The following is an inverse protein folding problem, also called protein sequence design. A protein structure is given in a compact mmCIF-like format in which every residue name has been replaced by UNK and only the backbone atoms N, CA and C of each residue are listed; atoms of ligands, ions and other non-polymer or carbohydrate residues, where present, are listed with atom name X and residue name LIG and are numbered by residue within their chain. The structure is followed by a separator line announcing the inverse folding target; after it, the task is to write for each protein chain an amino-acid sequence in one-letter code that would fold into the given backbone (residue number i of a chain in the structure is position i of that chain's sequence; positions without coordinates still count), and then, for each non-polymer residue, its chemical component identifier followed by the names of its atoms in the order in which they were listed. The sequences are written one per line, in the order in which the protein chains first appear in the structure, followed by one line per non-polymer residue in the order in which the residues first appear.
data_IF_583861038779
#
_entry.id   IF_583861038779
#
_cell.length_a   1.000
_cell.length_b   1.000
_cell.length_c   1.000
_cell.angle_alpha   90.00
_cell.angle_beta   90.00
_cell.angle_gamma   90.00
#
_symmetry.space_group_name_H-M   'P 1'
#
loop_
_entity.id
_entity.type
_entity.pdbx_description
1 polymer ?
#
# COMPACT_ATOMS: atom_id res chain seq x y z
N UNK A 1 40.25 -40.28 4.19
CA UNK A 1 40.41 -38.64 4.79
C UNK A 1 39.43 -38.16 3.97
N UNK A 2 38.71 -37.38 4.22
CA UNK A 2 37.86 -36.36 3.50
C UNK A 2 37.15 -36.37 1.95
N UNK A 3 35.74 -36.71 2.84
CA UNK A 3 34.56 -36.02 1.89
C UNK A 3 34.65 -34.48 0.82
N UNK A 4 34.70 -34.90 -0.01
CA UNK A 4 34.80 -34.12 -1.37
C UNK A 4 33.21 -33.16 -1.66
N UNK A 5 32.65 -33.25 -0.65
CA UNK A 5 31.08 -32.61 -0.84
C UNK A 5 30.53 -31.34 -0.45
N UNK A 6 31.73 -30.28 -0.61
CA UNK A 6 31.62 -28.99 -0.42
C UNK A 6 31.80 -28.10 -1.03
N UNK A 7 31.14 -28.45 -2.33
CA UNK A 7 31.21 -27.92 -3.85
C UNK A 7 29.81 -27.81 -4.24
N UNK A 8 29.49 -28.79 -4.19
CA UNK A 8 27.62 -28.95 -4.35
C UNK A 8 26.40 -28.25 -3.65
N UNK A 9 27.51 -28.14 -1.98
CA UNK A 9 25.96 -27.77 -0.84
C UNK A 9 26.36 -26.23 -1.68
N UNK A 10 27.46 -25.81 -2.37
CA UNK A 10 27.67 -23.89 -2.60
C UNK A 10 26.36 -23.38 -3.20
N UNK A 11 26.30 -24.31 -4.45
CA UNK A 11 25.55 -23.79 -5.84
C UNK A 11 23.86 -23.82 -5.22
N UNK A 12 23.85 -24.79 -4.39
CA UNK A 12 22.00 -24.78 -3.63
C UNK A 12 21.26 -23.64 -2.91
N UNK A 13 22.51 -22.99 -2.70
CA UNK A 13 22.39 -21.91 -1.25
C UNK A 13 21.71 -20.42 -2.37
N UNK A 14 22.51 -20.18 -3.65
CA UNK A 14 21.93 -19.42 -4.27
C UNK A 14 20.53 -18.97 -4.91
N UNK A 15 20.34 -19.97 -5.33
CA UNK A 15 18.62 -20.04 -5.97
C UNK A 15 17.46 -20.01 -5.01
N UNK A 16 17.73 -19.89 -3.81
CA UNK A 16 16.47 -19.82 -2.28
C UNK A 16 16.85 -18.81 -1.78
N UNK A 17 17.45 -17.60 -2.70
CA UNK A 17 17.58 -16.37 -1.95
C UNK A 17 16.90 -14.95 -3.40
N UNK A 18 15.76 -15.30 -3.96
CA UNK A 18 15.08 -14.80 -4.56
C UNK A 18 14.10 -13.91 -3.33
N UNK A 19 14.60 -13.07 -2.86
CA UNK A 19 13.26 -12.02 -2.00
C UNK A 19 12.34 -12.12 -3.36
N UNK A 20 11.18 -12.42 -2.49
CA UNK A 20 9.97 -12.77 -3.18
C UNK A 20 9.84 -11.04 -2.93
N UNK A 21 10.00 -10.21 -4.16
CA UNK A 21 9.42 -8.88 -3.95
C UNK A 21 8.20 -8.94 -4.38
N UNK A 22 7.34 -8.81 -2.93
CA UNK A 22 6.33 -7.99 -2.76
C UNK A 22 5.63 -7.00 -3.51
N UNK A 23 5.65 -7.11 -4.61
CA UNK A 23 5.97 -5.71 -5.26
C UNK A 23 4.21 -5.09 -5.12
N UNK A 24 3.68 -4.37 -4.31
CA UNK A 24 2.55 -4.06 -3.72
C UNK A 24 1.49 -3.58 -4.44
N UNK A 25 0.72 -4.06 -5.20
CA UNK A 25 0.01 -3.50 -6.50
C UNK A 25 -0.91 -2.80 -6.20
N UNK A 26 -1.44 -2.07 -7.59
CA UNK A 26 -2.15 -1.11 -6.98
C UNK A 26 -3.48 -1.62 -6.52
N UNK A 27 -4.35 -2.92 -6.19
CA UNK A 27 -5.14 -3.31 -5.29
C UNK A 27 -4.98 -2.96 -4.00
N UNK A 28 -3.52 -3.76 -3.34
CA UNK A 28 -3.40 -3.49 -2.38
C UNK A 28 -3.47 -2.38 -1.58
N UNK A 29 -2.50 -1.01 -2.47
CA UNK A 29 -2.72 0.50 -1.88
C UNK A 29 -4.00 0.52 -2.22
N UNK A 30 -5.05 0.28 -2.92
CA UNK A 30 -6.40 0.22 -2.48
C UNK A 30 -6.71 0.08 -1.42
N UNK A 31 -6.76 -1.15 -1.34
CA UNK A 31 -7.40 -1.99 0.19
C UNK A 31 -6.70 -1.05 1.32
N UNK A 32 -5.46 -0.62 1.44
CA UNK A 32 -4.88 -0.48 2.63
C UNK A 32 -5.78 1.29 2.73
N UNK A 33 -5.80 2.03 1.46
CA UNK A 33 -6.43 3.39 1.36
C UNK A 33 -7.87 3.30 1.98
N UNK A 34 -8.75 2.17 1.60
CA UNK A 34 -10.14 1.82 2.30
C UNK A 34 -10.05 1.44 3.79
N UNK A 35 -8.87 0.99 4.15
CA UNK A 35 -9.01 0.27 5.91
C UNK A 35 -8.38 1.76 5.99
N UNK A 36 -7.64 2.93 5.71
CA UNK A 36 -7.53 3.97 6.27
C UNK A 36 -8.47 5.09 6.28
N UNK A 37 -9.59 5.18 5.51
CA UNK A 37 -10.68 5.67 5.91
C UNK A 37 -11.59 4.94 6.62
N UNK A 38 -11.70 3.86 6.91
CA UNK A 38 -12.41 3.16 7.94
C UNK A 38 -11.80 3.30 9.78
N UNK A 39 -10.39 3.71 9.62
CA UNK A 39 -10.15 4.17 11.26
C UNK A 39 -10.03 5.61 10.90
N UNK A 40 -10.53 6.15 9.86
CA UNK A 40 -10.53 7.86 10.20
C UNK A 40 -9.40 8.71 9.76
N UNK A 41 -8.81 8.06 9.38
CA UNK A 41 -7.39 8.65 8.62
C UNK A 41 -7.26 8.96 7.23
N UNK A 42 -7.96 9.57 7.37
CA UNK A 42 -8.44 10.08 5.79
C UNK A 42 -6.79 10.78 4.84
N UNK A 43 -6.36 11.04 5.71
CA UNK A 43 -5.02 11.87 5.05
C UNK A 43 -4.62 10.66 4.54
N UNK A 44 -3.99 9.85 5.30
CA UNK A 44 -3.10 8.56 5.13
C UNK A 44 -3.90 7.29 3.77
N UNK A 45 -5.46 7.53 3.73
CA UNK A 45 -6.50 6.86 2.54
C UNK A 45 -6.10 7.96 1.28
N UNK A 46 -6.35 9.12 1.14
CA UNK A 46 -6.10 10.04 0.21
C UNK A 46 -4.51 9.94 -0.40
N UNK A 47 -3.52 9.75 0.16
CA UNK A 47 -2.18 9.37 -0.25
C UNK A 47 -2.40 7.94 -1.05
N UNK A 48 -2.74 6.95 -0.12
CA UNK A 48 -2.76 5.45 -0.68
C UNK A 48 -3.47 5.50 -2.08
N UNK A 49 -4.69 6.32 -2.47
CA UNK A 49 -5.46 6.38 -3.33
C UNK A 49 -4.88 6.92 -4.73
N UNK A 50 -3.84 7.96 -4.61
CA UNK A 50 -2.62 8.62 -5.14
C UNK A 50 -1.62 8.02 -5.64
N UNK A 51 -1.22 6.86 -4.82
CA UNK A 51 -0.49 6.15 -5.31
C UNK A 51 -1.36 4.86 -6.38
N UNK A 52 -2.06 4.46 -6.37
CA UNK A 52 -3.14 3.80 -7.16
C UNK A 52 -3.37 4.20 -8.17
N UNK A 53 -3.88 6.18 -8.34
CA UNK A 53 -4.11 6.52 -9.64
C UNK A 53 -2.34 6.42 -10.38
N UNK A 54 -1.31 6.75 -9.43
CA UNK A 54 -0.10 7.25 -10.24
C UNK A 54 0.29 5.91 -11.06
N UNK A 55 0.16 4.31 -10.41
CA UNK A 55 0.22 3.27 -10.78
C UNK A 55 -0.67 2.81 -11.84
N UNK A 56 -2.16 3.16 -11.79
CA UNK A 56 -3.70 3.21 -12.62
C UNK A 56 -4.27 4.45 -12.77
N UNK A 57 -3.82 4.85 -13.94
CA UNK A 57 -4.46 5.94 -13.78
C UNK A 57 -6.09 5.97 -14.06
N UNK A 58 -6.32 4.67 -14.77
CA UNK A 58 -8.10 4.68 -15.25
C UNK A 58 -8.72 3.72 -14.29
N UNK A 59 -7.59 3.63 -12.88
CA UNK A 59 -8.99 3.25 -11.90
C UNK A 59 -9.87 3.80 -11.37
N UNK A 60 -11.11 4.21 -11.67
CA UNK A 60 -12.16 5.47 -11.16
C UNK A 60 -12.57 4.95 -9.82
N UNK A 61 -12.46 3.62 -9.51
CA UNK A 61 -12.83 3.66 -7.73
C UNK A 61 -11.31 4.45 -7.04
N UNK A 62 -10.61 4.44 -7.28
CA UNK A 62 -9.93 5.44 -6.73
C UNK A 62 -9.58 6.59 -6.55
N UNK A 63 -10.19 7.55 -7.75
CA UNK A 63 -10.43 8.33 -7.38
C UNK A 63 -12.04 9.17 -6.93
N UNK A 64 -12.82 8.23 -6.79
CA UNK A 64 -14.17 8.34 -5.99
C UNK A 64 -13.53 7.74 -4.71
N UNK A 65 -12.87 7.40 -4.31
CA UNK A 65 -12.73 7.06 -2.56
C UNK A 65 -11.82 7.67 -2.53
N UNK A 66 -10.83 8.83 -3.29
CA UNK A 66 -10.04 9.58 -3.07
C UNK A 66 -11.18 10.78 -2.44
N UNK A 67 -12.25 11.20 -3.43
CA UNK A 67 -12.54 12.48 -3.39
C UNK A 67 -13.59 12.12 -1.97
N UNK A 68 -14.27 11.02 -1.92
CA UNK A 68 -14.97 10.79 -0.60
C UNK A 68 -14.14 11.06 0.81
N UNK A 69 -13.16 10.82 0.67
CA UNK A 69 -11.76 10.83 2.03
C UNK A 69 -11.47 12.33 1.87
N UNK A 70 -11.56 13.38 1.30
CA UNK A 70 -11.35 14.37 1.24
C UNK A 70 -12.75 15.00 1.48
N UNK A 71 -14.21 14.70 1.22
CA UNK A 71 -15.11 15.24 2.00
C UNK A 71 -15.11 14.79 4.02
N UNK A 72 -14.78 13.84 4.10
CA UNK A 72 -14.72 13.48 5.39
C UNK A 72 -14.23 14.22 6.19
N UNK A 73 -12.82 14.43 5.46
CA UNK A 73 -11.44 15.22 6.45
C UNK A 73 -11.90 16.60 6.39
N UNK A 74 -13.29 17.37 5.55
CA UNK A 74 -13.32 18.68 5.42
C UNK A 74 -14.67 18.59 6.87
N UNK A 75 -15.49 17.48 6.82
CA UNK A 75 -16.26 17.35 7.64
C UNK A 75 -15.96 17.19 8.60
N UNK A 76 -14.75 16.59 9.60
CA UNK A 76 -14.31 16.37 10.66
C UNK A 76 -13.12 17.78 10.53
N UNK A 77 -12.49 18.40 9.89
CA UNK A 77 -12.22 19.81 10.15
C UNK A 77 -12.46 20.74 10.45
N UNK A 78 -14.28 20.73 9.96
CA UNK A 78 -15.24 21.62 9.94
C UNK A 78 -15.97 21.63 11.30
N UNK A 79 -15.93 20.35 11.90
CA UNK A 79 -16.86 19.72 12.90
C UNK A 79 -16.08 20.45 14.21
N UNK A 80 -14.94 20.64 13.82
CA UNK A 80 -13.55 20.87 15.05
C UNK A 80 -13.59 22.61 15.57
N UNK A 81 -13.84 23.35 14.25
CA UNK A 81 -13.57 24.63 14.15
C UNK A 81 -15.08 25.65 14.61
N UNK A 82 -16.27 24.78 14.87
CA UNK A 82 -17.62 25.12 15.41
C UNK A 82 -17.63 25.79 16.35
N UNK A 83 -16.53 25.29 17.26
CA UNK A 83 -16.93 25.44 18.64
C UNK A 83 -16.54 26.71 19.33
N UNK A 84 -16.60 27.72 19.55
CA UNK A 84 -15.38 28.66 20.22
C UNK A 84 -16.82 30.23 20.44
#
# INVERSE_FOLDING_TARGET
MRLQFTGISFLLALTLYCPVFAQRSAAEYFEDGNAKAGTGDFNGAMQAYTTVISMNPDHAPSYFNRGLAKANLKDYRGGHAGLR
#
